data_IF_144960185663
#
_entry.id   IF_144960185663
#
_cell.length_a   1.000
_cell.length_b   1.000
_cell.length_c   1.000
_cell.angle_alpha   90.00
_cell.angle_beta   90.00
_cell.angle_gamma   90.00
#
_symmetry.space_group_name_H-M   'P 1'
#
loop_
_entity.id
_entity.type
_entity.pdbx_description
1 polymer ?
#
# COMPACT_ATOMS: atom_id res chain seq x y z
N UNK A 1 61.62 46.24 -1.78
CA UNK A 1 60.43 47.35 -0.99
C UNK A 1 59.30 48.32 -1.99
N UNK A 2 58.24 47.90 -2.79
CA UNK A 2 57.12 48.51 -2.94
C UNK A 2 56.35 48.21 -2.90
N UNK A 3 55.40 49.37 -2.30
CA UNK A 3 53.77 49.56 -1.74
C UNK A 3 52.79 49.35 -2.62
N UNK A 4 51.77 49.02 -2.06
CA UNK A 4 50.17 49.79 -2.17
C UNK A 4 49.07 48.55 -2.24
N UNK A 5 47.92 49.21 -1.42
CA UNK A 5 46.74 49.11 -1.51
C UNK A 5 45.55 47.80 -1.18
N UNK A 6 44.99 47.64 0.01
CA UNK A 6 43.64 47.17 -0.36
C UNK A 6 42.74 47.81 -0.01
N UNK A 7 41.70 47.92 -1.33
CA UNK A 7 40.32 48.79 -0.86
C UNK A 7 38.92 47.70 -1.22
N UNK A 8 38.31 47.20 -0.01
CA UNK A 8 37.20 46.49 -0.43
C UNK A 8 36.79 46.91 -1.28
N UNK A 9 35.50 46.09 -1.88
CA UNK A 9 34.11 45.91 -2.63
C UNK A 9 33.12 44.63 -2.11
N UNK A 10 32.28 45.13 -1.58
CA UNK A 10 31.43 44.26 -1.67
C UNK A 10 30.34 43.69 -2.96
N UNK A 11 29.88 42.63 -3.43
CA UNK A 11 29.73 42.37 -4.47
C UNK A 11 27.70 42.10 -4.01
N UNK A 12 27.15 43.05 -4.72
CA UNK A 12 25.29 43.16 -4.75
C UNK A 12 24.69 42.17 -6.04
N UNK A 13 24.17 41.45 -5.56
CA UNK A 13 23.36 40.88 -6.19
C UNK A 13 22.28 41.80 -7.21
N UNK A 14 22.00 41.58 -8.65
CA UNK A 14 20.82 42.08 -9.38
C UNK A 14 20.48 40.73 -10.22
N UNK A 15 19.16 40.90 -10.14
CA UNK A 15 18.22 40.42 -10.64
C UNK A 15 17.55 40.92 -11.56
N UNK A 16 17.79 41.20 -12.85
CA UNK A 16 16.83 41.86 -14.19
C UNK A 16 16.19 40.94 -14.58
N UNK A 17 14.68 41.41 -14.33
CA UNK A 17 14.01 40.39 -15.42
C UNK A 17 13.54 41.72 -16.84
N UNK A 18 13.10 41.13 -17.30
CA UNK A 18 12.46 41.60 -18.57
C UNK A 18 12.24 40.66 -20.12
N UNK A 19 10.75 40.34 -20.21
CA UNK A 19 9.95 40.69 -21.41
C UNK A 19 10.70 39.94 -22.53
N UNK A 20 10.16 38.58 -23.04
CA UNK A 20 9.88 38.55 -24.46
C UNK A 20 8.22 38.02 -24.92
N UNK A 21 7.82 39.00 -25.89
CA UNK A 21 6.52 39.79 -25.83
C UNK A 21 5.79 38.55 -27.25
N UNK A 22 4.48 38.88 -26.96
CA UNK A 22 3.15 38.02 -27.67
C UNK A 22 3.75 38.66 -29.55
N UNK A 23 3.85 37.97 -30.59
CA UNK A 23 3.15 38.62 -31.46
C UNK A 23 2.25 36.95 -32.72
N UNK A 24 1.20 36.75 -32.94
CA UNK A 24 0.36 35.87 -33.32
C UNK A 24 1.18 35.60 -35.17
N UNK A 25 0.87 34.75 -35.49
CA UNK A 25 0.11 33.97 -36.32
C UNK A 25 0.89 32.31 -36.32
N UNK A 26 0.02 31.42 -36.13
CA UNK A 26 -0.51 30.07 -37.47
C UNK A 26 0.23 28.84 -37.26
N UNK A 27 -0.36 28.03 -37.06
CA UNK A 27 -0.25 26.29 -37.40
C UNK A 27 0.86 25.67 -36.68
N UNK A 28 0.06 24.44 -36.50
CA UNK A 28 0.72 22.81 -36.55
C UNK A 28 1.27 22.63 -35.71
N UNK A 29 0.29 21.31 -34.75
CA UNK A 29 0.71 20.20 -34.17
C UNK A 29 1.55 20.08 -32.89
N UNK A 30 1.43 19.34 -31.88
CA UNK A 30 2.33 19.13 -30.83
C UNK A 30 2.87 18.23 -30.95
N UNK A 31 3.92 18.21 -29.76
CA UNK A 31 4.75 17.18 -29.50
C UNK A 31 6.89 17.62 -29.16
N UNK A 32 7.47 17.46 -28.03
CA UNK A 32 7.14 17.04 -26.86
C UNK A 32 8.08 17.66 -26.00
N UNK A 33 7.62 17.67 -24.60
CA UNK A 33 8.44 18.74 -23.44
C UNK A 33 10.08 18.06 -23.42
N UNK A 34 10.67 18.83 -23.60
CA UNK A 34 12.08 17.67 -23.56
C UNK A 34 12.32 17.66 -21.74
N UNK A 35 12.78 16.37 -21.31
CA UNK A 35 12.96 16.17 -20.26
C UNK A 35 14.80 16.13 -20.46
N UNK A 36 15.61 17.55 -19.73
CA UNK A 36 16.88 17.65 -19.63
C UNK A 36 17.30 16.43 -18.55
N UNK A 37 17.66 15.12 -19.43
CA UNK A 37 18.73 14.42 -18.45
C UNK A 37 20.17 15.11 -18.49
N UNK A 38 20.93 15.21 -17.21
CA UNK A 38 22.47 15.52 -17.19
C UNK A 38 22.78 13.88 -16.89
N UNK A 39 23.39 13.86 -17.98
CA UNK A 39 24.60 12.30 -17.81
C UNK A 39 25.62 12.91 -19.07
N UNK A 40 27.06 13.21 -18.09
CA UNK A 40 27.74 13.50 -18.62
C UNK A 40 28.64 11.67 -18.93
N UNK A 41 28.95 11.91 -20.61
CA UNK A 41 30.00 10.88 -21.01
C UNK A 41 31.40 10.42 -20.42
N UNK A 42 31.49 9.16 -20.01
CA UNK A 42 32.62 9.24 -19.23
C UNK A 42 34.38 9.13 -20.50
N UNK A 43 33.96 9.19 -21.71
CA UNK A 43 34.81 9.32 -22.54
C UNK A 43 36.07 10.81 -22.43
N UNK A 44 36.28 11.29 -21.92
CA UNK A 44 37.30 12.38 -21.65
C UNK A 44 37.60 13.18 -20.04
N UNK A 45 38.13 12.24 -19.45
CA UNK A 45 39.13 12.49 -18.55
C UNK A 45 40.59 11.89 -18.69
N UNK A 46 41.45 13.23 -19.28
CA UNK A 46 42.79 13.04 -19.16
C UNK A 46 43.18 13.66 -17.61
N UNK A 47 44.04 13.20 -17.69
CA UNK A 47 44.33 13.21 -15.73
C UNK A 47 45.64 14.38 -15.51
N UNK A 48 44.90 15.33 -14.56
CA UNK A 48 46.00 16.22 -14.55
C UNK A 48 46.24 16.19 -12.72
N UNK A 49 46.86 15.83 -12.62
CA UNK A 49 47.12 16.01 -10.98
C UNK A 49 47.75 17.28 -10.63
N UNK A 50 46.92 18.35 -9.93
CA UNK A 50 47.55 18.87 -9.12
C UNK A 50 47.08 19.08 -7.59
N UNK A 51 47.77 19.04 -6.61
CA UNK A 51 47.82 18.77 -5.86
C UNK A 51 47.58 19.68 -4.66
N UNK A 52 45.68 19.89 -4.37
CA UNK A 52 45.18 21.09 -3.64
C UNK A 52 44.76 20.31 -2.51
N UNK A 53 45.20 20.31 -1.13
CA UNK A 53 44.20 19.98 0.25
C UNK A 53 42.96 20.65 -0.19
N UNK A 54 41.67 19.74 -0.41
CA UNK A 54 40.61 19.74 -0.39
C UNK A 54 40.52 20.04 1.21
N UNK A 55 40.31 21.27 1.96
CA UNK A 55 40.02 21.85 3.38
C UNK A 55 38.31 21.95 3.43
N UNK A 56 37.83 21.14 3.96
CA UNK A 56 36.30 20.56 4.29
C UNK A 56 35.95 22.00 4.95
N UNK A 57 35.04 22.68 4.95
CA UNK A 57 34.88 23.94 5.83
C UNK A 57 33.67 23.68 7.03
N UNK A 58 34.00 23.97 7.87
CA UNK A 58 33.14 23.22 9.17
C UNK A 58 31.01 23.89 8.61
N UNK A 59 31.64 24.58 7.51
CA UNK A 59 29.72 24.71 7.04
C UNK A 59 29.41 23.66 5.61
N UNK A 60 30.71 23.21 5.15
CA UNK A 60 30.58 22.04 4.61
C UNK A 60 29.93 20.38 5.39
N UNK A 61 30.48 20.30 6.51
CA UNK A 61 30.43 19.79 7.22
C UNK A 61 28.93 20.14 7.75
N UNK A 62 28.16 20.78 7.85
CA UNK A 62 26.92 20.98 8.28
C UNK A 62 26.07 20.97 6.91
N UNK A 63 26.28 21.57 6.41
CA UNK A 63 25.54 20.73 5.14
C UNK A 63 25.43 19.16 4.68
N UNK A 64 26.61 18.59 5.02
CA UNK A 64 26.99 17.10 4.73
C UNK A 64 25.37 16.53 6.21
N UNK A 65 25.78 16.87 7.42
CA UNK A 65 25.44 16.56 8.39
C UNK A 65 23.93 16.71 8.28
N UNK A 66 23.14 17.89 7.88
CA UNK A 66 22.01 18.08 7.03
C UNK A 66 21.19 17.23 6.17
N UNK A 67 22.13 16.76 5.63
CA UNK A 67 21.91 15.79 4.50
C UNK A 67 21.75 14.34 4.91
N UNK A 68 22.83 14.30 5.64
CA UNK A 68 22.38 12.75 6.36
C UNK A 68 21.62 12.51 7.49
N UNK A 69 21.25 13.96 8.45
CA UNK A 69 19.93 14.04 8.96
C UNK A 69 18.56 13.71 8.71
N UNK A 70 18.41 14.67 7.22
CA UNK A 70 17.15 14.21 6.76
C UNK A 70 17.19 12.65 6.07
N UNK A 71 18.06 11.90 5.84
CA UNK A 71 17.62 10.73 5.61
C UNK A 71 17.60 9.46 6.54
N UNK A 72 17.67 10.50 7.60
CA UNK A 72 17.06 9.85 9.48
C UNK A 72 15.87 9.96 9.67
N UNK A 73 15.07 10.77 8.86
CA UNK A 73 13.86 11.21 9.13
C UNK A 73 12.70 10.81 8.32
N UNK A 74 12.93 9.88 7.55
CA UNK A 74 11.76 9.41 6.88
C UNK A 74 10.75 8.16 7.98
N UNK A 75 9.20 9.70 8.19
CA UNK A 75 8.85 8.95 9.15
C UNK A 75 7.63 8.10 8.30
N UNK A 76 7.14 6.80 8.94
CA UNK A 76 6.63 6.30 7.97
C UNK A 76 5.25 5.97 8.17
N UNK A 77 4.03 6.89 7.26
CA UNK A 77 2.42 6.50 6.99
C UNK A 77 2.48 5.47 6.90
N UNK A 78 1.89 4.53 7.65
CA UNK A 78 1.62 2.86 7.50
C UNK A 78 0.28 2.47 7.79
N UNK A 79 -0.40 1.92 6.81
CA UNK A 79 -1.68 1.38 6.84
C UNK A 79 -1.60 0.36 8.21
N UNK A 80 -2.57 0.33 8.93
CA UNK A 80 -2.57 -0.64 10.30
C UNK A 80 -1.02 0.09 10.73
N UNK A 81 -1.00 0.73 11.47
CA UNK A 81 0.42 1.29 12.49
C UNK A 81 1.09 -0.16 12.45
N UNK A 82 2.32 -0.34 12.27
CA UNK A 82 3.64 -1.09 11.83
C UNK A 82 3.11 -2.89 12.93
N UNK A 83 2.91 -1.83 14.60
CA UNK A 83 2.35 -3.06 15.08
C UNK A 83 1.12 -4.06 15.49
N UNK A 84 0.04 -3.73 14.49
CA UNK A 84 -0.88 -3.83 13.73
C UNK A 84 -0.33 -4.80 12.98
N UNK A 85 0.18 -5.21 11.43
CA UNK A 85 0.76 -5.54 10.59
C UNK A 85 1.60 -6.90 10.86
N UNK A 86 2.31 -6.34 12.21
CA UNK A 86 2.86 -7.64 13.19
C UNK A 86 2.14 -8.50 13.97
N UNK A 87 1.06 -8.09 14.64
CA UNK A 87 0.29 -8.84 15.46
C UNK A 87 -0.98 -9.61 13.98
N UNK A 88 -1.28 -9.37 12.97
CA UNK A 88 -1.71 -9.73 11.95
C UNK A 88 -0.81 -11.01 11.46
N UNK A 89 0.42 -10.98 10.73
CA UNK A 89 1.61 -11.45 10.61
C UNK A 89 1.80 -12.73 12.13
N UNK A 90 2.19 -11.91 13.00
CA UNK A 90 2.18 -13.22 14.49
C UNK A 90 0.89 -14.66 14.02
N UNK A 91 -0.07 -13.68 14.23
CA UNK A 91 -1.56 -14.62 14.35
C UNK A 91 -1.27 -15.73 12.92
N UNK A 92 -1.21 -15.40 11.85
CA UNK A 92 -1.27 -16.09 10.72
C UNK A 92 0.05 -16.86 10.78
N UNK A 93 0.81 -16.74 11.09
CA UNK A 93 2.94 -17.29 11.30
C UNK A 93 2.25 -18.08 12.16
N UNK A 94 1.72 -18.16 13.32
CA UNK A 94 1.31 -19.83 14.23
C UNK A 94 -0.01 -20.28 13.44
N UNK A 95 -0.14 -20.29 12.52
CA UNK A 95 -1.56 -21.10 11.78
C UNK A 95 -0.72 -21.65 10.48
N UNK A 96 0.34 -21.29 9.86
CA UNK A 96 0.50 -21.87 8.81
C UNK A 96 0.96 -23.11 8.74
N UNK A 97 0.32 -23.63 7.38
CA UNK A 97 0.72 -25.63 7.63
C UNK A 97 2.23 -25.62 7.36
N UNK A 98 2.24 -27.06 7.76
CA UNK A 98 4.03 -27.30 6.68
C UNK A 98 4.85 -26.91 5.59
N UNK A 99 3.68 -27.09 4.67
CA UNK A 99 4.16 -26.36 2.98
C UNK A 99 4.24 -25.42 3.22
N UNK A 100 3.15 -24.45 4.00
CA UNK A 100 3.76 -23.06 4.18
C UNK A 100 5.06 -22.80 4.65
N UNK A 101 4.82 -23.04 5.85
CA UNK A 101 6.27 -22.98 6.36
C UNK A 101 7.72 -23.37 5.54
N UNK A 102 7.37 -24.41 4.84
CA UNK A 102 9.05 -24.88 4.35
C UNK A 102 8.84 -23.89 2.91
N UNK A 103 7.78 -23.32 2.18
CA UNK A 103 7.80 -22.46 1.59
C UNK A 103 8.72 -20.94 1.45
N UNK A 104 7.66 -20.50 3.34
CA UNK A 104 8.75 -19.48 3.58
C UNK A 104 10.02 -19.88 4.02
N UNK A 105 10.23 -20.88 4.62
CA UNK A 105 11.85 -20.95 5.03
C UNK A 105 12.44 -20.86 3.97
N UNK A 106 12.20 -21.32 3.12
CA UNK A 106 13.22 -21.18 1.84
C UNK A 106 13.41 -19.91 0.82
N UNK A 107 11.94 -19.34 0.94
CA UNK A 107 12.22 -18.05 0.47
C UNK A 107 12.94 -16.70 0.97
N UNK A 108 13.35 -17.40 2.84
CA UNK A 108 13.85 -16.64 3.24
C UNK A 108 15.11 -16.42 3.52
N UNK A 109 15.85 -18.29 3.41
CA UNK A 109 16.81 -18.61 3.57
C UNK A 109 18.10 -17.66 2.88
N UNK A 110 19.37 -17.50 3.75
CA UNK A 110 20.43 -16.46 3.54
C UNK A 110 19.90 -15.04 3.77
N UNK A 111 18.68 -14.56 3.78
CA UNK A 111 18.13 -13.42 4.43
C UNK A 111 18.14 -12.59 5.42
N UNK A 112 17.97 -11.47 6.06
CA UNK A 112 17.90 -10.97 7.19
C UNK A 112 16.53 -11.25 7.86
N UNK A 113 15.32 -11.39 7.08
CA UNK A 113 14.14 -11.67 7.64
C UNK A 113 13.76 -13.41 8.38
N UNK A 114 12.81 -13.70 8.73
CA UNK A 114 12.72 -14.84 9.41
C UNK A 114 11.30 -14.92 9.51
N UNK A 115 10.40 -14.77 9.85
CA UNK A 115 8.93 -14.77 9.54
C UNK A 115 8.11 -14.11 8.57
N UNK A 116 6.90 -13.88 8.75
CA UNK A 116 6.01 -13.34 8.21
C UNK A 116 5.86 -12.00 9.02
N UNK A 117 6.07 -12.18 10.05
CA UNK A 117 6.28 -10.79 11.11
C UNK A 117 6.85 -9.88 10.83
N UNK A 118 8.42 -10.23 9.99
CA UNK A 118 9.20 -9.47 9.33
C UNK A 118 9.05 -8.71 8.33
N UNK A 119 7.76 -9.65 7.41
CA UNK A 119 7.88 -9.24 6.30
C UNK A 119 7.00 -8.16 6.42
N UNK A 120 5.85 -8.07 7.42
CA UNK A 120 4.58 -7.33 7.26
C UNK A 120 4.58 -6.00 7.05
N UNK A 121 5.56 -4.94 7.57
CA UNK A 121 5.79 -3.76 7.00
C UNK A 121 6.34 -3.25 5.49
N UNK A 122 6.99 -4.04 4.99
CA UNK A 122 7.92 -3.78 3.85
C UNK A 122 6.38 -3.28 2.93
N UNK A 123 5.83 -3.51 2.63
CA UNK A 123 5.15 -2.40 1.39
C UNK A 123 4.50 -1.25 1.62
N UNK A 124 4.77 -0.82 3.09
CA UNK A 124 4.50 0.36 3.16
C UNK A 124 6.02 1.01 3.28
N UNK A 125 6.98 0.87 3.59
CA UNK A 125 7.95 1.08 2.97
C UNK A 125 8.65 1.47 1.87
N UNK A 126 7.86 0.32 0.79
CA UNK A 126 7.89 0.51 -0.64
C UNK A 126 7.01 1.57 -0.99
N UNK A 127 6.22 1.39 -0.53
CA UNK A 127 5.40 2.89 -1.01
C UNK A 127 5.62 4.32 -0.81
N UNK A 128 6.51 4.53 0.16
CA UNK A 128 7.08 5.46 0.60
C UNK A 128 8.17 6.20 -0.53
N UNK A 129 8.53 4.87 -0.99
CA UNK A 129 9.62 5.45 -2.27
C UNK A 129 9.39 5.41 -3.37
N UNK A 130 10.05 6.47 -4.09
CA UNK A 130 9.70 6.85 -5.53
C UNK A 130 9.41 5.77 -6.41
N UNK A 131 9.97 5.06 -6.61
CA UNK A 131 9.79 3.28 -7.19
C UNK A 131 8.45 2.59 -6.84
N UNK A 132 8.06 2.52 -5.47
CA UNK A 132 7.44 1.98 -5.29
C UNK A 132 6.09 2.85 -5.10
N UNK A 133 5.78 4.45 -5.41
CA UNK A 133 4.86 4.94 -5.17
C UNK A 133 3.49 4.76 -5.65
N UNK A 134 3.14 3.70 -6.58
CA UNK A 134 2.10 3.04 -7.43
C UNK A 134 1.15 2.30 -6.88
N UNK A 135 2.30 1.76 -5.56
CA UNK A 135 1.31 0.90 -4.32
C UNK A 135 0.89 1.80 -3.94
N UNK A 136 0.46 3.09 -3.31
CA UNK A 136 0.23 3.66 -2.67
C UNK A 136 -1.37 3.50 -2.30
N UNK A 137 -2.28 3.31 -3.95
CA UNK A 137 -3.76 2.93 -4.31
C UNK A 137 -4.20 1.73 -3.71
N UNK A 138 -3.24 0.72 -3.81
CA UNK A 138 -3.37 -0.77 -3.22
C UNK A 138 -3.57 -1.18 -1.80
N UNK A 139 -3.09 0.19 -0.90
CA UNK A 139 -3.93 0.07 0.86
C UNK A 139 -5.23 0.47 1.08
N UNK A 140 -5.97 0.80 0.23
CA UNK A 140 -7.07 0.91 0.75
C UNK A 140 -8.03 0.96 -0.20
N UNK A 141 -9.60 1.15 0.50
CA UNK A 141 -10.74 1.29 -1.31
C UNK A 141 -11.48 2.19 -0.78
N UNK A 142 -11.79 3.23 -1.71
CA UNK A 142 -12.75 4.49 -1.07
C UNK A 142 -14.05 4.53 -1.49
N UNK A 143 -15.09 4.53 -0.58
CA UNK A 143 -16.29 4.20 -0.38
C UNK A 143 -17.45 5.69 -0.50
N UNK A 144 -18.24 5.16 -1.48
CA UNK A 144 -19.26 6.29 -1.44
C UNK A 144 -20.35 6.70 0.13
N UNK A 145 -20.22 7.91 0.05
CA UNK A 145 -20.92 8.24 1.76
C UNK A 145 -22.00 7.84 1.43
N UNK A 146 -22.94 6.96 0.93
CA UNK A 146 -23.99 6.42 0.79
C UNK A 146 -23.98 4.76 1.15
N UNK A 147 -22.49 4.14 0.92
CA UNK A 147 -22.50 2.88 0.73
C UNK A 147 -21.94 1.96 2.30
N UNK A 148 -23.47 0.92 1.76
CA UNK A 148 -23.78 -0.31 3.24
C UNK A 148 -23.04 -1.26 2.66
N UNK A 149 -22.07 -1.73 1.33
CA UNK A 149 -22.03 -2.52 0.98
C UNK A 149 -20.93 -2.58 0.28
N UNK A 150 -19.85 -3.39 -0.27
CA UNK A 150 -18.75 -3.15 -1.31
C UNK A 150 -19.04 -4.00 -2.16
N UNK A 151 -18.90 -2.82 -3.42
CA UNK A 151 -19.13 -3.65 -4.56
C UNK A 151 -17.98 -3.49 -5.32
N UNK A 152 -17.53 -4.43 -6.62
CA UNK A 152 -16.19 -4.27 -7.18
C UNK A 152 -15.71 -3.23 -8.33
N UNK A 153 -17.31 -2.01 -8.24
CA UNK A 153 -16.99 -1.28 -9.14
C UNK A 153 -16.36 0.13 -8.25
N UNK A 154 -16.77 -0.02 -7.15
CA UNK A 154 -15.94 1.09 -6.35
C UNK A 154 -14.06 0.67 -6.18
N UNK A 155 -13.71 -0.16 -6.89
CA UNK A 155 -11.85 -0.57 -7.00
C UNK A 155 -12.02 0.38 -8.40
N UNK A 156 -11.46 1.69 -8.26
CA UNK A 156 -11.20 1.94 -9.38
C UNK A 156 -9.40 2.64 -10.04
N UNK A 157 -8.63 1.04 -10.17
CA UNK A 157 -7.70 0.73 -10.27
C UNK A 157 -7.16 -0.32 -9.36
N UNK A 158 -6.03 -0.28 -9.06
CA UNK A 158 -5.16 -0.76 -8.14
C UNK A 158 -6.01 -0.29 -6.36
N UNK A 159 -6.55 -1.37 -6.00
CA UNK A 159 -7.09 -0.98 -4.06
C UNK A 159 -6.98 -2.39 -3.62
N UNK A 160 -7.42 -2.26 -2.32
CA UNK A 160 -6.58 -3.40 -1.07
C UNK A 160 -7.26 -4.77 -1.61
N UNK A 161 -9.09 -4.65 -1.82
CA UNK A 161 -9.20 -5.80 -2.55
C UNK A 161 -8.49 -6.57 -3.97
N UNK A 162 -8.17 -5.57 -5.04
CA UNK A 162 -7.73 -5.88 -5.88
C UNK A 162 -6.24 -6.40 -5.88
N UNK A 163 -5.99 -5.66 -5.02
CA UNK A 163 -4.56 -6.07 -4.80
C UNK A 163 -4.11 -7.57 -3.76
N UNK A 164 -4.99 -7.88 -2.86
CA UNK A 164 -4.94 -9.14 -2.39
C UNK A 164 -5.12 -10.32 -3.20
N UNK A 165 -6.40 -10.15 -4.21
CA UNK A 165 -6.98 -11.45 -5.44
C UNK A 165 -5.63 -11.27 -6.32
N UNK A 166 -4.97 -10.01 -6.67
CA UNK A 166 -3.54 -10.21 -7.59
C UNK A 166 -3.07 -10.88 -7.09
N UNK A 167 -2.42 -10.70 -5.84
CA UNK A 167 -0.95 -10.68 -5.12
C UNK A 167 -1.11 -12.29 -4.51
N UNK A 168 -2.75 -12.78 -4.05
CA UNK A 168 -2.49 -14.45 -4.04
C UNK A 168 -2.45 -15.03 -5.28
N UNK A 169 -2.98 -14.38 -6.47
CA UNK A 169 -2.86 -15.39 -7.88
C UNK A 169 -1.17 -15.17 -8.08
N UNK A 170 -0.61 -14.11 -7.87
CA UNK A 170 0.63 -14.24 -8.06
C UNK A 170 1.49 -15.19 -7.55
N UNK A 171 1.43 -15.08 -5.89
CA UNK A 171 1.90 -16.49 -5.46
C UNK A 171 1.48 -17.55 -5.55
N UNK A 172 0.50 -17.96 -6.38
CA UNK A 172 0.12 -19.50 -6.82
C UNK A 172 1.26 -19.62 -7.62
N UNK A 173 1.13 -18.82 -9.13
CA UNK A 173 1.66 -18.67 -10.22
C UNK A 173 3.59 -18.75 -9.31
N UNK A 174 3.78 -18.10 -8.66
CA UNK A 174 5.10 -18.30 -7.91
C UNK A 174 5.22 -19.70 -7.59
N UNK A 175 4.23 -20.63 -6.80
CA UNK A 175 4.01 -21.46 -6.26
C UNK A 175 4.28 -22.84 -7.24
N UNK A 176 3.69 -22.39 -8.15
CA UNK A 176 3.84 -23.06 -9.68
C UNK A 176 5.10 -23.26 -10.51
N UNK A 177 5.66 -22.05 -10.31
CA UNK A 177 6.99 -21.61 -11.02
C UNK A 177 7.62 -21.09 -10.25
N UNK A 178 8.75 -21.86 -9.67
CA UNK A 178 9.72 -20.73 -8.62
C UNK A 178 10.80 -19.57 -9.15
N UNK A 179 10.16 -18.77 -10.07
CA UNK A 179 11.00 -17.05 -10.56
C UNK A 179 10.38 -16.02 -10.75
N UNK A 180 9.01 -16.11 -9.59
CA UNK A 180 8.46 -14.24 -9.97
C UNK A 180 9.33 -13.21 -8.99
N UNK A 181 9.73 -14.13 -7.84
CA UNK A 181 10.46 -13.00 -7.26
C UNK A 181 11.94 -12.92 -6.68
N UNK A 182 12.62 -12.25 -6.83
CA UNK A 182 13.88 -12.61 -6.42
C UNK A 182 14.47 -11.89 -5.18
N UNK A 183 14.19 -12.45 -4.15
CA UNK A 183 13.60 -11.81 -2.51
C UNK A 183 15.14 -11.27 -2.50
N UNK A 184 15.39 -9.81 -1.98
CA UNK A 184 16.51 -9.02 -1.65
C UNK A 184 16.89 -8.78 -2.82
N UNK A 185 16.71 -8.88 -3.92
CA UNK A 185 17.50 -8.77 -5.09
C UNK A 185 16.96 -7.53 -6.46
N UNK A 186 15.28 -7.20 -6.00
CA UNK A 186 14.74 -6.49 -6.39
C UNK A 186 14.07 -5.23 -5.54
N UNK A 187 13.58 -4.33 -6.09
CA UNK A 187 13.65 -3.21 -5.06
C UNK A 187 12.00 -3.17 -4.70
N UNK A 188 11.39 -3.91 -5.90
CA UNK A 188 10.00 -4.34 -5.62
C UNK A 188 9.76 -5.63 -4.42
N UNK A 189 9.03 -5.63 -3.53
CA UNK A 189 8.54 -6.51 -2.76
C UNK A 189 7.81 -7.58 -3.59
N UNK A 190 8.31 -9.06 -2.70
CA UNK A 190 7.47 -10.07 -3.21
C UNK A 190 6.15 -10.32 -2.74
N UNK A 191 5.21 -11.20 -3.81
CA UNK A 191 3.67 -11.55 -3.44
C UNK A 191 3.34 -11.98 -2.15
N UNK A 192 4.33 -12.62 -1.80
CA UNK A 192 3.61 -12.76 -0.62
C UNK A 192 3.64 -11.36 1.51
N UNK A 193 4.62 -10.60 0.56
CA UNK A 193 5.26 -9.54 1.48
C UNK A 193 3.72 -8.53 0.96
N UNK A 194 3.73 -8.55 0.24
CA UNK A 194 2.32 -7.51 0.05
C UNK A 194 1.01 -8.32 0.30
N UNK A 195 0.97 -9.42 -0.07
CA UNK A 195 -0.33 -9.95 0.45
C UNK A 195 -0.59 -10.37 1.90
N UNK A 196 0.70 -10.30 2.33
CA UNK A 196 0.72 -10.39 4.13
C UNK A 196 0.28 -8.93 4.85
N UNK A 197 0.54 -7.86 3.99
CA UNK A 197 0.39 -6.40 4.49
C UNK A 197 -1.01 -6.11 3.90
N UNK A 198 -1.98 -6.31 2.88
CA UNK A 198 -3.01 -6.05 2.19
C UNK A 198 -3.94 -6.65 2.96
N UNK A 199 -3.42 -8.09 3.17
CA UNK A 199 -4.28 -8.49 3.49
C UNK A 199 -5.03 -8.26 5.75
N UNK A 200 -3.70 -7.24 6.05
CA UNK A 200 -3.80 -6.40 7.05
C UNK A 200 -4.71 -5.59 6.94
N UNK A 201 -4.75 -4.58 5.96
CA UNK A 201 -5.28 -3.38 5.17
C UNK A 201 -6.66 -3.60 5.45
N UNK A 202 -7.18 -4.67 4.42
CA UNK A 202 -8.60 -5.24 4.09
C UNK A 202 -9.67 -5.32 5.10
N UNK A 203 -8.60 -5.87 6.97
CA UNK A 203 -9.29 -5.68 7.86
C UNK A 203 -9.71 -4.35 9.03
N UNK A 204 -8.48 -3.72 8.66
CA UNK A 204 -8.27 -2.19 8.86
C UNK A 204 -10.18 -1.25 8.18
N UNK A 205 -11.58 -1.28 9.03
CA UNK A 205 -11.94 -0.70 8.49
C UNK A 205 -11.80 0.51 7.61
N UNK A 206 -11.23 2.16 8.34
CA UNK A 206 -11.05 3.14 7.54
C UNK A 206 -10.44 2.81 6.40
N UNK A 207 -9.69 1.66 6.14
CA UNK A 207 -8.64 1.30 4.64
C UNK A 207 -10.13 0.67 3.77
N UNK A 208 -11.03 0.52 4.38
CA UNK A 208 -12.17 0.58 3.11
C UNK A 208 -13.37 2.02 3.91
N UNK A 209 -12.92 2.80 3.71
CA UNK A 209 -13.71 4.20 4.48
C UNK A 209 -13.63 4.94 3.21
N UNK A 210 -14.35 6.18 3.78
CA UNK A 210 -15.11 7.03 2.99
C UNK A 210 -13.81 7.67 2.13
N UNK A 211 -14.10 7.67 0.67
CA UNK A 211 -13.14 8.22 -0.10
C UNK A 211 -13.17 10.19 0.20
N UNK A 212 -14.48 10.33 0.61
CA UNK A 212 -14.24 12.32 0.95
C UNK A 212 -13.56 12.91 1.89
N UNK A 213 -13.22 11.82 3.03
CA UNK A 213 -12.65 12.31 4.37
C UNK A 213 -11.06 11.41 4.05
N UNK A 214 -10.67 10.77 2.99
CA UNK A 214 -9.87 9.66 2.96
C UNK A 214 -9.54 9.08 3.78
N UNK A 215 -10.63 7.97 4.09
CA UNK A 215 -10.84 7.14 4.95
C UNK A 215 -10.58 7.62 7.06
N UNK A 216 -11.05 9.08 7.05
CA UNK A 216 -10.66 9.48 8.35
C UNK A 216 -9.58 10.19 8.49
N UNK A 217 -8.57 10.36 7.47
CA UNK A 217 -7.36 11.08 7.62
C UNK A 217 -7.31 12.62 7.68
N UNK A 218 -8.66 12.89 6.91
CA UNK A 218 -9.58 14.56 7.08
C UNK A 218 -9.72 14.98 8.20
N UNK A 219 -10.33 13.57 9.22
CA UNK A 219 -10.98 13.89 10.67
C UNK A 219 -9.91 14.31 11.62
N UNK A 220 -9.61 15.32 11.59
CA UNK A 220 -8.56 15.55 12.62
C UNK A 220 -9.20 16.11 14.35
N UNK A 221 -8.72 15.19 15.16
CA UNK A 221 -9.40 15.21 16.58
C UNK A 221 -7.76 14.53 17.03
N UNK A 222 -8.18 15.00 18.40
CA UNK A 222 -7.67 14.50 19.88
C UNK A 222 -8.07 13.22 20.07
N UNK A 223 -5.91 12.41 20.27
CA UNK A 223 -6.49 11.19 21.19
C UNK A 223 -6.40 11.32 22.78
N UNK A 224 -7.34 11.59 23.87
CA UNK A 224 -7.48 12.15 24.78
C UNK A 224 -6.75 13.67 25.01
N UNK A 225 -5.50 14.11 25.39
CA UNK A 225 -5.32 15.34 25.23
C UNK A 225 -3.78 15.39 24.16
N UNK A 226 -3.60 14.31 23.48
CA UNK A 226 -2.61 14.68 22.53
C UNK A 226 -3.72 14.97 21.00
N UNK A 227 -2.92 16.13 20.19
CA UNK A 227 -2.97 16.72 19.03
C UNK A 227 -2.39 16.05 18.22
N UNK A 228 -1.34 15.45 18.68
CA UNK A 228 0.01 14.91 17.39
C UNK A 228 0.07 13.48 17.95
N UNK A 229 0.25 12.92 16.39
CA UNK A 229 0.64 11.51 16.39
C UNK A 229 2.21 11.34 17.13
N UNK A 230 2.54 10.23 16.98
CA UNK A 230 4.10 9.73 17.76
C UNK A 230 5.00 10.37 16.91
N UNK A 231 4.48 10.47 15.15
CA UNK A 231 5.45 11.51 14.35
C UNK A 231 5.73 12.72 14.58
N UNK A 232 5.13 13.60 15.23
CA UNK A 232 4.36 15.17 15.47
C UNK A 232 3.97 15.56 14.28
N UNK A 233 2.68 14.11 13.55
CA UNK A 233 2.07 14.92 12.63
C UNK A 233 0.68 15.44 13.21
N UNK A 234 -0.33 16.13 12.81
CA UNK A 234 -1.44 16.26 13.14
C UNK A 234 -2.50 15.06 13.19
N UNK A 235 -2.81 14.78 14.48
CA UNK A 235 -3.94 13.57 14.95
C UNK A 235 -5.08 13.29 14.04
N UNK A 236 -5.45 12.14 13.52
CA UNK A 236 -6.36 12.34 13.01
C UNK A 236 -7.09 11.16 13.40
N UNK A 237 -8.54 10.89 12.99
CA UNK A 237 -9.36 9.51 12.57
C UNK A 237 -8.65 8.33 12.03
N UNK A 238 -8.19 8.02 11.31
CA UNK A 238 -7.35 7.18 11.02
C UNK A 238 -5.75 6.41 11.49
N UNK A 239 -5.17 7.59 12.01
CA UNK A 239 -4.30 7.51 12.64
C UNK A 239 -4.29 6.58 13.93
N UNK A 240 -5.39 7.06 14.33
CA UNK A 240 -6.03 6.88 16.18
C UNK A 240 -6.15 5.32 16.24
N UNK A 241 -7.01 4.88 14.80
CA UNK A 241 -7.29 3.13 14.34
C UNK A 241 -6.21 2.78 14.15
N UNK A 242 -5.59 3.02 13.40
CA UNK A 242 -4.22 2.01 13.21
C UNK A 242 -3.52 2.22 13.64
N UNK A 243 -3.10 2.97 14.85
CA UNK A 243 -1.94 3.01 15.78
C UNK A 243 -2.11 3.38 16.74
N UNK A 244 -2.65 4.51 17.41
CA UNK A 244 -2.77 4.84 18.78
C UNK A 244 -3.41 4.26 19.68
N UNK A 245 -4.70 3.31 19.04
CA UNK A 245 -5.48 2.67 20.49
C UNK A 245 -4.90 1.24 20.37
N UNK A 246 -4.61 0.40 19.33
CA UNK A 246 -3.43 -0.12 19.12
C UNK A 246 -2.61 -0.14 20.44
N UNK A 247 -1.58 0.71 20.41
CA UNK A 247 -0.45 0.93 21.49
C UNK A 247 -0.93 1.50 22.64
N UNK A 248 -1.88 1.89 22.72
CA UNK A 248 -2.74 1.87 24.06
C UNK A 248 -2.98 0.38 24.83
N UNK A 249 -3.52 -0.25 23.97
CA UNK A 249 -3.94 -1.66 24.20
C UNK A 249 -2.62 -2.25 24.67
N UNK A 250 -1.82 -2.27 24.00
CA UNK A 250 -0.54 -3.07 24.31
C UNK A 250 0.69 -2.23 23.46
N UNK A 251 2.10 -2.07 24.26
CA UNK A 251 2.86 -1.17 23.89
C UNK A 251 4.42 -1.88 22.79
N UNK A 252 3.70 -3.58 23.32
CA UNK A 252 4.88 -3.68 22.07
C UNK A 252 4.04 -5.66 21.15
N UNK A 253 5.02 -5.90 20.84
CA UNK A 253 3.86 -7.18 19.90
C UNK A 253 4.11 -8.44 20.59
N UNK A 254 5.13 -8.66 21.60
CA UNK A 254 4.98 -9.42 22.88
C UNK A 254 3.57 -9.57 23.59
N UNK A 255 3.62 -8.40 24.08
CA UNK A 255 2.40 -8.62 25.07
C UNK A 255 1.16 -8.79 23.94
N UNK A 256 0.98 -8.02 22.71
CA UNK A 256 -0.08 -8.23 22.07
C UNK A 256 -0.52 -9.55 21.41
N UNK A 257 0.48 -10.10 21.02
CA UNK A 257 0.47 -11.52 21.42
C UNK A 257 -0.50 -12.55 22.27
N UNK A 258 0.22 -12.55 23.32
CA UNK A 258 -0.03 -13.03 25.03
C UNK A 258 -1.70 -12.54 24.99
N UNK A 259 -2.27 -11.66 24.85
CA UNK A 259 -3.37 -10.76 24.63
C UNK A 259 -4.04 -11.35 23.84
N UNK A 260 -3.58 -11.21 22.62
CA UNK A 260 -4.58 -12.10 21.30
C UNK A 260 -4.86 -13.67 21.72
N UNK A 261 -3.72 -14.14 21.83
CA UNK A 261 -3.61 -15.79 22.01
C UNK A 261 -4.91 -16.38 23.18
N UNK A 262 -4.74 -15.40 24.40
CA UNK A 262 -6.26 -15.78 25.35
C UNK A 262 -7.70 -15.19 24.61
N UNK A 263 -7.58 -14.26 23.69
CA UNK A 263 -8.52 -13.23 22.98
C UNK A 263 -9.68 -14.47 22.28
N UNK A 264 -8.21 -15.12 21.36
CA UNK A 264 -8.61 -16.03 20.45
C UNK A 264 -9.09 -17.35 21.15
N UNK A 265 -8.85 -17.57 21.99
CA UNK A 265 -9.24 -19.04 22.81
C UNK A 265 -9.77 -18.40 23.83
N UNK A 266 -10.41 -17.39 24.14
CA UNK A 266 -12.02 -17.44 24.51
C UNK A 266 -12.81 -17.01 23.54
N UNK A 267 -12.71 -16.46 22.55
CA UNK A 267 -13.26 -16.90 20.94
C UNK A 267 -13.27 -17.67 20.35
N UNK A 268 -13.03 -18.91 20.43
CA UNK A 268 -12.70 -19.97 19.50
C UNK A 268 -13.64 -20.38 18.83
N UNK A 269 -15.14 -20.13 19.11
CA UNK A 269 -16.23 -20.61 17.93
C UNK A 269 -16.15 -19.64 16.95
N UNK A 270 -16.17 -18.00 17.01
CA UNK A 270 -16.31 -16.60 16.69
C UNK A 270 -15.05 -16.96 15.28
N UNK A 271 -13.76 -17.59 15.88
CA UNK A 271 -12.64 -17.73 15.02
C UNK A 271 -12.61 -18.78 14.23
N UNK A 272 -13.28 -19.66 14.43
CA UNK A 272 -13.26 -20.75 13.39
C UNK A 272 -14.29 -20.50 12.64
N UNK A 273 -14.90 -19.30 12.35
CA UNK A 273 -15.91 -18.98 11.39
C UNK A 273 -15.27 -17.93 10.10
N UNK A 274 -14.14 -17.49 11.11
CA UNK A 274 -13.15 -16.06 10.20
C UNK A 274 -12.32 -16.75 8.59
N UNK A 275 -12.64 -18.20 8.79
CA UNK A 275 -12.44 -18.68 7.19
C UNK A 275 -12.99 -19.21 6.32
N UNK A 276 -14.18 -19.27 6.81
CA UNK A 276 -15.94 -19.85 5.98
C UNK A 276 -15.33 -18.83 4.79
N UNK A 277 -15.18 -17.53 4.62
CA UNK A 277 -14.67 -17.68 3.19
C UNK A 277 -13.71 -17.31 2.78
N UNK A 278 -12.73 -17.40 1.93
CA UNK A 278 -11.43 -16.61 1.20
C UNK A 278 -11.59 -15.54 0.59
N UNK A 279 -12.49 -15.19 -0.12
CA UNK A 279 -12.91 -14.09 -0.88
C UNK A 279 -12.69 -12.49 -0.37
N UNK A 280 -12.22 -11.46 -0.78
CA UNK A 280 -11.82 -10.21 0.30
C UNK A 280 -12.89 -9.73 -0.53
N UNK A 281 -13.43 -9.71 -1.63
CA UNK A 281 -14.88 -9.05 -1.26
C UNK A 281 -15.75 -9.31 0.01
N UNK A 282 -16.04 -9.89 0.56
CA UNK A 282 -16.63 -10.44 1.94
C UNK A 282 -16.20 -9.53 2.87
N UNK A 283 -14.46 -9.69 3.00
CA UNK A 283 -13.68 -9.29 4.00
C UNK A 283 -14.29 -7.71 3.84
N UNK A 284 -14.20 -7.16 2.40
CA UNK A 284 -14.04 -5.58 2.63
C UNK A 284 -15.79 -4.99 2.56
N UNK A 285 -16.62 -6.11 2.68
CA UNK A 285 -18.26 -5.61 3.03
C UNK A 285 -18.42 -5.85 4.39
N UNK A 286 -17.32 -6.72 5.33
CA UNK A 286 -17.61 -7.10 6.61
C UNK A 286 -16.58 -5.43 7.52
N UNK A 287 -15.79 -4.70 6.46
CA UNK A 287 -14.75 -3.65 6.99
C UNK A 287 -16.25 -2.60 7.21
N UNK A 288 -16.92 -2.35 5.71
CA UNK A 288 -17.62 -1.33 5.22
C UNK A 288 -18.77 -1.04 6.50
N UNK A 289 -18.96 -1.90 6.99
CA UNK A 289 -19.87 -2.38 8.33
C UNK A 289 -19.66 -1.93 9.43
N UNK A 290 -18.12 -1.86 9.52
CA UNK A 290 -17.78 -1.32 10.82
C UNK A 290 -17.72 -0.04 10.81
N UNK A 291 -16.68 0.42 9.24
CA UNK A 291 -16.78 1.90 8.84
C UNK A 291 -18.47 2.92 9.26
N UNK A 292 -19.56 2.37 8.72
CA UNK A 292 -20.94 2.90 8.70
C UNK A 292 -21.43 2.33 10.13
N UNK A 293 -21.40 1.88 10.68
CA UNK A 293 -22.07 1.37 12.12
C UNK A 293 -20.96 1.66 13.22
N UNK A 294 -19.87 1.60 12.98
CA UNK A 294 -18.80 1.59 14.36
C UNK A 294 -17.95 2.62 14.61
N UNK A 295 -17.41 3.27 13.23
CA UNK A 295 -16.18 4.15 13.38
C UNK A 295 -16.87 5.63 13.74
N UNK A 296 -17.88 6.11 13.19
CA UNK A 296 -18.35 7.48 13.47
C UNK A 296 -19.57 7.33 14.19
N UNK A 297 -19.75 7.02 15.58
CA UNK A 297 -20.99 7.31 16.10
C UNK A 297 -20.62 7.96 16.84
N UNK A 298 -19.88 9.00 16.64
CA UNK A 298 -19.84 10.56 17.37
C UNK A 298 -19.69 11.61 16.66
N UNK A 299 -19.20 13.09 16.65
CA UNK A 299 -18.46 13.92 16.07
C UNK A 299 -17.36 13.80 16.45
N UNK A 300 -16.11 14.59 15.79
CA UNK A 300 -14.53 14.11 16.37
C UNK A 300 -14.90 15.88 15.76
N UNK A 301 -13.96 16.65 16.75
CA UNK A 301 -13.31 17.61 16.89
C UNK A 301 -12.77 17.89 18.50
N UNK A 302 -12.49 19.35 18.23
CA UNK A 302 -11.04 19.66 19.91
C UNK A 302 -11.62 19.50 20.90
N UNK A 303 -13.32 19.18 20.94
CA UNK A 303 -14.18 19.59 22.31
C UNK A 303 -15.12 18.15 22.14
N UNK A 304 -14.32 17.09 21.66
CA UNK A 304 -15.13 15.97 21.24
C UNK A 304 -13.68 14.82 20.99
N UNK A 305 -12.37 14.56 21.57
CA UNK A 305 -11.63 13.49 21.62
C UNK A 305 -12.54 12.20 21.49
N UNK A 306 -11.26 11.26 21.16
CA UNK A 306 -11.08 9.99 21.78
C UNK A 306 -10.64 10.05 23.23
N UNK A 307 -11.57 9.41 23.45
CA UNK A 307 -11.68 9.31 25.33
C UNK A 307 -11.71 7.58 25.19
N UNK A 308 -11.72 6.99 26.58
CA UNK A 308 -11.76 6.14 27.11
C UNK A 308 -13.30 5.40 26.63
N UNK A 309 -14.21 6.62 26.63
CA UNK A 309 -15.75 6.34 26.21
C UNK A 309 -15.73 5.49 24.62
N UNK A 310 -15.06 6.26 24.01
CA UNK A 310 -14.78 6.11 22.54
C UNK A 310 -14.11 4.40 22.61
N UNK A 311 -12.78 4.55 23.08
CA UNK A 311 -11.92 3.58 23.48
C UNK A 311 -12.38 2.08 23.51
N UNK A 312 -12.89 2.19 25.02
CA UNK A 312 -13.33 1.21 25.38
C UNK A 312 -14.66 0.57 24.45
N UNK A 313 -15.51 1.06 23.90
CA UNK A 313 -16.16 0.24 23.27
C UNK A 313 -15.75 0.17 21.65
N UNK A 314 -14.48 0.66 20.96
CA UNK A 314 -13.99 0.05 19.74
C UNK A 314 -12.66 -0.67 20.22
N UNK A 315 -11.88 -0.59 21.13
CA UNK A 315 -10.70 -1.78 20.85
C UNK A 315 -11.08 -3.32 20.61
N UNK A 316 -12.26 -3.96 20.93
CA UNK A 316 -12.51 -4.95 20.77
C UNK A 316 -12.97 -5.19 19.61
N UNK A 317 -13.79 -4.43 18.80
CA UNK A 317 -13.41 -4.39 17.22
C UNK A 317 -12.64 -4.45 16.69
N UNK A 318 -11.48 -3.52 17.10
CA UNK A 318 -9.90 -3.70 16.25
C UNK A 318 -9.15 -5.20 16.79
N UNK A 319 -9.53 -5.67 17.96
CA UNK A 319 -8.69 -7.40 18.28
C UNK A 319 -9.64 -7.97 17.17
N UNK A 320 -10.74 -7.95 16.76
CA UNK A 320 -11.65 -8.72 16.06
C UNK A 320 -11.00 -8.64 15.02
N UNK A 321 -10.72 -7.43 14.33
CA UNK A 321 -10.53 -7.73 12.89
C UNK A 321 -8.88 -8.04 12.79
N UNK A 322 -7.99 -7.28 14.00
CA UNK A 322 -6.74 -8.17 13.79
C UNK A 322 -6.89 -9.76 13.52
N UNK A 323 -7.46 -10.50 14.72
CA UNK A 323 -7.86 -11.73 14.52
C UNK A 323 -8.31 -12.65 12.83
N UNK A 324 -8.91 -11.64 12.58
CA UNK A 324 -9.87 -11.46 11.88
C UNK A 324 -9.00 -11.81 10.14
N UNK A 325 -8.16 -10.80 10.44
CA UNK A 325 -7.43 -11.11 9.55
C UNK A 325 -6.15 -11.65 9.37
N UNK A 326 -5.32 -12.02 10.83
CA UNK A 326 -4.46 -13.29 11.13
C UNK A 326 -4.98 -14.62 10.25
N UNK A 327 -6.05 -15.05 10.48
CA UNK A 327 -6.58 -16.48 10.14
C UNK A 327 -6.42 -16.32 8.89
N UNK A 328 -7.38 -15.31 8.34
CA UNK A 328 -7.75 -15.18 6.94
C UNK A 328 -6.47 -15.40 5.99
N UNK A 329 -5.64 -14.73 6.38
CA UNK A 329 -3.91 -14.91 5.94
C UNK A 329 -3.20 -15.67 5.62
N UNK A 330 -3.37 -16.76 6.99
CA UNK A 330 -3.02 -18.24 7.38
C UNK A 330 -3.57 -18.78 6.35
N UNK A 331 -4.65 -18.83 6.62
CA UNK A 331 -6.18 -19.78 5.17
C UNK A 331 -5.96 -19.31 3.90
N UNK A 332 -5.19 -18.45 3.55
CA UNK A 332 -5.25 -17.91 2.28
C UNK A 332 -3.74 -19.16 1.85
N UNK A 333 -2.75 -18.22 2.56
CA UNK A 333 -1.30 -19.08 2.28
C UNK A 333 -1.54 -20.11 1.98
N UNK A 334 -2.10 -21.21 3.02
CA UNK A 334 -2.26 -22.51 3.13
C UNK A 334 -2.59 -22.98 2.28
N UNK A 335 -3.89 -22.52 1.69
CA UNK A 335 -4.52 -22.77 0.55
C UNK A 335 -4.02 -22.71 -0.66
N UNK A 336 -3.13 -21.66 -1.08
CA UNK A 336 -2.32 -21.53 -2.05
C UNK A 336 -0.94 -22.31 -2.35
N UNK A 337 -0.25 -22.61 -0.91
CA UNK A 337 0.99 -23.97 -0.82
C UNK A 337 0.48 -24.93 -0.55
N UNK A 338 -0.65 -25.50 -0.46
CA UNK A 338 -1.10 -26.88 -0.53
C UNK A 338 -1.56 -27.36 -1.96
N UNK A 339 -1.74 -26.25 -3.25
CA UNK A 339 -2.14 -26.68 -4.16
C UNK A 339 -3.83 -27.14 -4.03
N UNK A 340 -4.54 -26.53 -3.13
CA UNK A 340 -5.54 -26.41 -2.81
C UNK A 340 -7.05 -25.56 -4.04
N UNK A 341 -7.15 -26.25 -4.92
CA UNK A 341 -8.24 -24.97 -5.83
C UNK A 341 -8.99 -24.61 -5.24
N UNK A 342 -8.94 -23.21 -4.83
CA UNK A 342 -9.44 -22.06 -4.32
C UNK A 342 -11.04 -21.65 -5.47
N UNK A 343 -11.55 -22.74 -6.02
CA UNK A 343 -12.30 -22.11 -7.00
C UNK A 343 -13.11 -23.43 -8.00
N UNK A 344 -12.64 -24.53 -7.79
CA UNK A 344 -13.61 -25.12 -9.00
C UNK A 344 -15.05 -25.73 -8.33
N UNK A 345 -15.72 -24.60 -7.79
CA UNK A 345 -16.86 -25.21 -8.44
C UNK A 345 -17.98 -23.99 -9.35
N UNK A 346 -17.18 -23.70 -10.49
CA UNK A 346 -17.56 -22.94 -11.33
C UNK A 346 -17.16 -23.42 -12.98
N UNK A 347 -17.98 -24.76 -13.42
CA UNK A 347 -17.88 -24.97 -14.54
C UNK A 347 -16.41 -24.83 -15.76
N UNK A 348 -16.61 -26.30 -16.20
CA UNK A 348 -15.81 -26.67 -17.43
C UNK A 348 -15.70 -25.57 -18.34
N UNK A 349 -14.51 -24.38 -18.69
CA UNK A 349 -14.17 -24.90 -19.76
C UNK A 349 -12.98 -25.37 -20.10
N UNK A 350 -12.58 -26.05 -20.90
CA UNK A 350 -11.34 -26.29 -21.31
C UNK A 350 -10.15 -26.01 -22.22
N UNK A 351 -9.35 -26.03 -21.95
CA UNK A 351 -7.62 -25.49 -22.08
C UNK A 351 -7.45 -24.70 -23.48
N UNK A 352 -7.16 -23.45 -23.20
CA UNK A 352 -7.08 -22.58 -24.80
C UNK A 352 -5.86 -22.78 -24.54
N UNK A 353 -5.05 -23.08 -25.86
CA UNK A 353 -3.98 -23.22 -25.82
C UNK A 353 -2.79 -21.96 -26.24
N UNK A 354 -1.74 -21.49 -25.95
CA UNK A 354 -1.10 -20.50 -26.18
C UNK A 354 -0.66 -20.08 -27.52
N UNK A 355 -0.63 -19.27 -27.35
CA UNK A 355 -0.44 -18.25 -28.92
C UNK A 355 0.45 -17.12 -28.60
N UNK A 356 2.02 -17.37 -28.99
CA UNK A 356 2.41 -16.60 -29.20
C UNK A 356 2.50 -15.99 -30.71
N UNK A 357 3.41 -14.82 -30.97
CA UNK A 357 3.05 -14.00 -32.23
C UNK A 357 2.37 -13.70 -33.37
N UNK A 358 2.45 -12.45 -33.39
CA UNK A 358 0.98 -11.55 -34.38
C UNK A 358 2.25 -12.00 -35.41
N UNK A 359 2.10 -11.70 -37.16
CA UNK A 359 1.70 -10.44 -37.47
C UNK A 359 1.00 -9.80 -38.64
N UNK A 360 0.62 -8.93 -38.90
CA UNK A 360 -0.07 -8.49 -40.06
C UNK A 360 -1.13 -8.41 -40.35
N UNK A 361 -2.15 -7.15 -40.61
CA UNK A 361 -3.18 -6.68 -41.83
C UNK A 361 -3.49 -7.70 -42.93
N UNK A 362 -5.17 -7.94 -43.17
CA UNK A 362 -5.70 -7.50 -44.17
C UNK A 362 -7.12 -7.18 -44.39
N UNK A 363 -7.80 -6.08 -44.67
CA UNK A 363 -9.28 -6.70 -45.49
C UNK A 363 -10.28 -7.10 -44.67
N UNK A 364 -11.55 -6.16 -44.84
CA UNK A 364 -12.83 -6.52 -45.02
C UNK A 364 -13.48 -7.42 -46.07
N UNK A 365 -14.60 -8.14 -45.36
CA UNK A 365 -15.58 -8.17 -46.37
C UNK A 365 -16.65 -8.88 -45.56
N UNK A 366 -17.84 -8.46 -46.24
CA UNK A 366 -19.21 -8.90 -45.43
C UNK A 366 -20.32 -9.45 -46.24
N UNK A 367 -20.52 -10.80 -46.29
CA UNK A 367 -22.15 -11.42 -47.14
C UNK A 367 -22.05 -12.66 -46.19
N UNK A 368 -23.23 -12.78 -46.18
CA UNK A 368 -24.68 -12.59 -46.23
C UNK A 368 -25.72 -13.78 -46.34
N UNK A 369 -26.86 -14.02 -45.86
CA UNK A 369 -27.70 -15.35 -46.20
C UNK A 369 -28.18 -16.13 -44.87
N UNK A 370 -29.32 -16.30 -44.67
CA UNK A 370 -30.63 -16.43 -44.68
C UNK A 370 -31.25 -16.75 -43.62
N UNK A 371 -32.80 -15.84 -44.11
CA UNK A 371 -34.36 -15.98 -43.31
C UNK A 371 -34.38 -17.14 -43.31
N UNK A 372 -35.44 -17.30 -42.19
CA UNK A 372 -36.59 -17.38 -42.93
C UNK A 372 -37.46 -17.46 -40.96
N UNK A 373 -38.40 -16.95 -40.30
CA UNK A 373 -39.74 -17.07 -40.77
C UNK A 373 -41.07 -15.75 -39.90
N UNK A 374 -42.57 -15.73 -40.60
CA UNK A 374 -43.21 -15.25 -40.64
C UNK A 374 -43.91 -14.95 -38.69
N UNK A 375 -44.29 -13.62 -38.79
CA UNK A 375 -45.68 -13.11 -38.49
C UNK A 375 -46.51 -13.66 -37.64
N UNK A 376 -47.16 -13.50 -36.64
CA UNK A 376 -48.57 -12.44 -36.59
C UNK A 376 -48.58 -11.83 -35.43
N UNK A 377 -49.25 -10.31 -35.90
CA UNK A 377 -49.75 -9.52 -34.74
C UNK A 377 -50.27 -9.53 -33.09
N UNK A 378 -50.05 -9.07 -32.47
CA UNK A 378 -51.43 -7.60 -31.72
C UNK A 378 -50.74 -7.01 -30.78
N UNK A 379 -51.77 -5.27 -30.75
CA UNK A 379 -51.39 -4.30 -30.32
C UNK A 379 -51.55 -3.99 -28.53
N UNK A 380 -50.87 -3.06 -28.04
CA UNK A 380 -50.84 -2.33 -26.98
C UNK A 380 -51.82 -2.92 -25.91
N UNK A 381 -50.49 -2.71 -24.52
CA UNK A 381 -51.30 -1.69 -23.47
C UNK A 381 -50.12 -1.71 -22.63
#
# INVERSE_FOLDING_TARGET
>A
MHPKALKNRKCLYAISGRNCGRSQKQVGHPRPWCLVQNTCDPRYLEEETSGGEFSITQGDMRCLFRSLLAFLLVTYVTAWGSLGHRIVASIAQDRLSQASLNYLNALLNGTQYKTLVDLAPLPDEYGHQSVGRWSSTCHYTNIPKDATHYTVDMCGGCCVVSAVSNYTNLLRQEMASPQICNFGSSDEPCPIEFLTHFLGDLHQPLHVGYGYDAGGNAVKVAFYDKTTDSFNNPMNLHTIWDTEMIYKWSSNLKTAMTKMNQWIATNSDLVATFNSSLNPVVWADESISYTVNDVYTQTFDDSHPVDDTYYNQKIPIIMKRLAAGGVRLAATINAVTSNEDLGRNGTNVGPTRSLSSAPSAFAWTSLFLSSTHNLNHFLWS
#
